data_IF_340486798601
#
_entry.id   IF_340486798601
#
_cell.length_a   1.000
_cell.length_b   1.000
_cell.length_c   1.000
_cell.angle_alpha   90.00
_cell.angle_beta   90.00
_cell.angle_gamma   90.00
#
_symmetry.space_group_name_H-M   'P 1'
#
loop_
_entity.id
_entity.type
_entity.pdbx_description
1 polymer ?
#
# COMPACT_ATOMS: atom_id res chain seq x y z
N UNK A 1 -4.55 1.34 10.14
CA UNK A 1 -3.12 0.95 9.43
C UNK A 1 -3.63 -0.52 9.55
N UNK A 2 -3.42 -1.00 8.17
CA UNK A 2 -3.41 -2.26 8.01
C UNK A 2 -1.65 -3.02 8.73
N UNK A 3 -1.94 -4.05 9.47
CA UNK A 3 -0.62 -4.77 10.65
C UNK A 3 -0.81 -6.05 9.85
N UNK A 4 -0.06 -6.67 9.26
CA UNK A 4 -0.03 -7.88 8.17
C UNK A 4 1.17 -9.15 9.03
N UNK A 5 0.56 -10.05 10.06
CA UNK A 5 1.42 -10.83 11.60
C UNK A 5 1.83 -11.77 10.40
N UNK A 6 3.16 -11.85 10.50
CA UNK A 6 4.00 -13.26 9.57
C UNK A 6 3.73 -14.34 10.52
N UNK A 7 3.25 -15.52 9.82
CA UNK A 7 2.92 -16.82 10.41
C UNK A 7 3.64 -17.02 11.99
N UNK A 8 5.12 -16.70 12.11
CA UNK A 8 5.37 -17.13 13.29
C UNK A 8 5.21 -16.00 14.72
N UNK A 9 4.58 -14.82 13.97
CA UNK A 9 4.04 -13.78 14.84
C UNK A 9 5.11 -12.77 15.71
N UNK A 10 6.33 -13.43 15.45
CA UNK A 10 7.80 -12.46 15.84
C UNK A 10 8.38 -11.47 14.97
N UNK A 11 7.59 -11.14 13.91
CA UNK A 11 7.44 -9.98 12.37
C UNK A 11 5.97 -9.94 12.17
N UNK A 12 5.89 -8.63 11.81
CA UNK A 12 4.53 -8.01 11.19
C UNK A 12 5.20 -6.99 10.50
N UNK A 13 3.64 -6.63 9.16
CA UNK A 13 4.19 -5.71 8.22
C UNK A 13 3.67 -4.39 8.77
N UNK A 14 3.98 -3.36 9.01
CA UNK A 14 2.80 -1.89 8.41
C UNK A 14 3.41 -0.98 7.33
N UNK A 15 2.20 -1.37 6.82
CA UNK A 15 1.73 -0.42 5.44
C UNK A 15 1.50 0.99 5.27
N UNK A 16 2.19 2.11 5.33
CA UNK A 16 1.49 3.16 5.57
C UNK A 16 2.23 4.34 4.19
N UNK A 17 1.03 5.19 3.61
CA UNK A 17 1.32 6.36 2.72
C UNK A 17 1.75 7.45 3.33
N UNK A 18 3.39 7.89 2.52
CA UNK A 18 3.53 9.24 3.02
C UNK A 18 3.08 10.17 1.89
N UNK A 19 2.50 11.16 2.31
CA UNK A 19 2.17 12.52 1.45
C UNK A 19 2.95 13.30 0.95
N UNK A 20 4.10 13.52 2.10
CA UNK A 20 5.21 14.39 1.59
C UNK A 20 6.40 13.78 0.35
N UNK A 21 5.97 12.11 0.90
CA UNK A 21 7.27 11.52 -0.10
C UNK A 21 6.30 11.17 -2.06
N UNK A 22 5.29 11.14 -1.70
CA UNK A 22 4.29 10.35 -2.70
C UNK A 22 4.97 8.95 -3.05
N UNK A 23 4.85 8.38 -1.87
CA UNK A 23 5.51 6.94 -1.89
C UNK A 23 4.58 6.10 -1.01
N UNK A 24 3.89 4.87 -1.01
CA UNK A 24 4.06 3.63 0.21
C UNK A 24 5.17 3.30 0.74
N UNK A 25 5.02 3.13 1.96
CA UNK A 25 6.18 2.93 2.78
C UNK A 25 5.71 1.12 3.76
N UNK A 26 6.67 0.37 3.27
CA UNK A 26 6.35 -0.73 3.94
C UNK A 26 7.33 -1.29 5.00
N UNK A 27 6.88 -1.14 5.87
CA UNK A 27 7.95 -1.51 7.09
C UNK A 27 7.96 -3.08 8.02
N UNK A 28 8.98 -3.77 7.84
CA UNK A 28 9.36 -4.78 8.66
C UNK A 28 9.90 -4.98 9.74
N UNK A 29 8.68 -4.64 10.74
CA UNK A 29 8.76 -4.63 12.29
C UNK A 29 9.03 -6.07 13.16
N UNK A 30 10.30 -6.02 14.29
CA UNK A 30 10.24 -7.26 14.80
C UNK A 30 9.10 -6.92 16.22
N UNK A 31 8.19 -7.67 16.10
CA UNK A 31 7.22 -7.38 17.08
C UNK A 31 7.12 -7.95 19.08
N UNK A 32 8.31 -8.07 19.16
CA UNK A 32 9.29 -8.11 20.62
C UNK A 32 9.48 -6.66 20.55
N UNK A 33 10.25 -6.72 20.18
CA UNK A 33 11.34 -5.60 20.19
C UNK A 33 10.89 -3.86 19.97
N UNK A 34 9.19 -4.34 19.16
CA UNK A 34 8.35 -2.65 19.24
C UNK A 34 9.21 -2.14 18.18
N UNK A 35 10.01 -2.47 17.17
CA UNK A 35 11.21 -2.13 16.57
C UNK A 35 10.68 -2.01 14.99
N UNK A 36 10.94 -0.89 13.93
CA UNK A 36 11.17 -1.21 12.37
C UNK A 36 12.29 -1.91 12.62
N UNK A 37 12.96 -3.07 11.60
CA UNK A 37 14.19 -3.70 11.05
C UNK A 37 14.75 -2.83 9.89
N UNK A 38 13.82 -2.99 8.94
CA UNK A 38 13.30 -2.58 7.16
C UNK A 38 12.55 -1.73 6.79
N UNK A 39 12.92 -0.87 6.06
CA UNK A 39 11.88 0.15 5.61
C UNK A 39 12.06 0.25 3.71
N UNK A 40 10.78 -0.59 3.41
CA UNK A 40 11.14 0.06 1.82
C UNK A 40 9.94 1.22 1.36
N UNK A 41 10.78 1.71 0.28
CA UNK A 41 10.08 3.34 0.17
C UNK A 41 9.38 3.12 -1.33
N UNK A 42 8.22 2.72 -1.40
CA UNK A 42 7.91 2.63 -3.09
C UNK A 42 6.90 3.66 -3.87
N UNK A 43 7.88 4.29 -4.04
CA UNK A 43 6.95 6.01 -5.22
C UNK A 43 5.90 5.17 -5.78
N UNK A 44 4.75 5.84 -5.91
CA UNK A 44 3.20 5.67 -6.61
C UNK A 44 3.23 6.52 -7.56
N UNK A 45 3.42 7.70 -7.74
CA UNK A 45 3.44 8.64 -8.75
C UNK A 45 3.94 8.97 -9.58
N UNK A 46 4.92 8.48 -9.36
CA UNK A 46 6.55 8.66 -10.41
C UNK A 46 7.02 6.93 -10.90
N UNK A 47 5.87 6.45 -12.22
CA UNK A 47 6.95 5.21 -12.12
C UNK A 47 8.21 4.85 -12.60
N UNK A 48 9.03 5.59 -12.71
CA UNK A 48 10.72 5.62 -13.13
C UNK A 48 11.23 5.92 -12.08
N UNK A 49 10.61 6.16 -10.62
CA UNK A 49 11.56 6.55 -9.53
C UNK A 49 11.85 4.76 -9.02
N UNK A 50 12.90 4.75 -9.07
CA UNK A 50 13.47 3.71 -8.16
C UNK A 50 12.87 3.40 -6.69
N UNK A 51 11.91 2.14 -6.11
CA UNK A 51 11.99 1.50 -5.11
C UNK A 51 13.46 1.37 -4.45
N UNK A 52 13.20 1.95 -3.31
CA UNK A 52 14.40 1.47 -2.21
C UNK A 52 14.28 1.05 -1.12
N UNK A 53 15.19 0.39 -0.40
CA UNK A 53 15.34 -0.60 1.33
C UNK A 53 16.38 0.34 1.87
N UNK A 54 16.39 0.64 3.12
CA UNK A 54 16.51 0.89 4.42
C UNK A 54 16.95 -0.30 5.58
N UNK A 55 17.82 -0.08 6.04
CA UNK A 55 18.10 -0.86 7.15
C UNK A 55 18.07 0.36 8.36
N UNK A 56 17.49 0.06 9.43
CA UNK A 56 17.16 0.93 10.77
C UNK A 56 18.82 0.52 11.14
N UNK A 57 19.89 1.53 10.85
CA UNK A 57 21.25 1.77 11.47
C UNK A 57 21.06 1.52 13.48
N UNK A 58 20.05 2.10 14.16
CA UNK A 58 19.98 1.87 15.15
C UNK A 58 19.69 0.50 15.42
N UNK A 59 19.28 -0.11 15.11
CA UNK A 59 18.97 -1.55 15.10
C UNK A 59 20.35 -2.54 15.67
N UNK A 60 21.47 -2.10 15.55
CA UNK A 60 22.33 -2.85 15.69
C UNK A 60 22.61 -3.69 14.24
N UNK A 61 23.36 -5.11 14.99
CA UNK A 61 22.83 -6.29 13.80
C UNK A 61 21.97 -7.05 14.79
N UNK A 62 21.14 -7.16 13.58
CA UNK A 62 20.15 -8.05 13.82
C UNK A 62 20.23 -8.93 12.63
N UNK A 63 20.06 -10.26 12.74
CA UNK A 63 19.58 -11.67 11.89
C UNK A 63 18.15 -11.16 11.87
N UNK A 64 17.85 -11.18 10.66
CA UNK A 64 16.71 -11.40 10.01
C UNK A 64 16.44 -12.69 9.36
N UNK A 65 15.85 -13.91 9.71
CA UNK A 65 15.68 -14.77 8.87
C UNK A 65 15.66 -15.02 7.66
N UNK A 66 15.96 -15.40 6.97
CA UNK A 66 15.77 -15.49 4.87
C UNK A 66 14.37 -15.79 4.56
N UNK A 67 13.41 -16.36 5.60
CA UNK A 67 12.23 -16.26 4.92
C UNK A 67 10.93 -15.67 5.31
N UNK A 68 11.85 -14.82 6.32
CA UNK A 68 10.88 -13.08 6.86
C UNK A 68 11.07 -12.45 6.19
N UNK A 69 12.64 -12.20 5.67
CA UNK A 69 12.94 -11.24 4.24
C UNK A 69 12.05 -11.69 2.93
N UNK A 70 12.00 -12.80 2.87
CA UNK A 70 11.98 -13.41 1.20
C UNK A 70 10.06 -12.79 1.40
N UNK A 71 9.27 -13.14 2.70
CA UNK A 71 8.01 -12.80 2.72
C UNK A 71 7.64 -11.02 2.87
N UNK A 72 8.59 -10.25 3.19
CA UNK A 72 8.72 -9.22 3.48
C UNK A 72 8.91 -8.29 1.97
N UNK A 73 9.97 -8.92 1.00
CA UNK A 73 10.08 -8.72 -0.12
C UNK A 73 9.05 -8.86 -1.24
N UNK A 74 8.44 -9.95 -0.50
CA UNK A 74 7.44 -10.64 -1.64
C UNK A 74 6.21 -9.47 -1.83
N UNK A 75 5.88 -8.74 -0.20
CA UNK A 75 4.87 -7.69 -0.14
C UNK A 75 5.13 -6.75 -0.91
N UNK A 76 6.30 -5.92 -0.75
CA UNK A 76 7.20 -4.96 -1.24
C UNK A 76 7.13 -4.93 -2.81
N UNK A 77 7.15 -6.34 -3.63
CA UNK A 77 6.78 -6.68 -5.00
C UNK A 77 5.68 -6.47 -5.16
N UNK A 78 4.38 -6.73 -4.49
CA UNK A 78 3.58 -6.41 -4.73
C UNK A 78 2.84 -5.02 -4.82
N UNK A 79 3.49 -4.25 -4.02
CA UNK A 79 3.23 -2.68 -3.77
C UNK A 79 3.67 -2.28 -4.74
N UNK A 80 4.79 -2.25 -5.62
CA UNK A 80 5.55 -2.25 -6.52
C UNK A 80 4.71 -2.23 -7.96
N UNK A 81 4.28 -3.41 -7.89
CA UNK A 81 3.05 -4.08 -8.82
C UNK A 81 1.43 -2.86 -8.83
N UNK A 82 1.42 -2.77 -7.56
CA UNK A 82 0.17 -2.16 -7.71
C UNK A 82 0.41 -0.97 -8.19
N UNK A 83 1.12 -0.26 -7.39
CA UNK A 83 1.80 1.20 -7.67
C UNK A 83 2.43 1.74 -9.04
N UNK A 84 2.92 0.59 -9.94
CA UNK A 84 2.85 0.58 -11.56
C UNK A 84 1.56 0.68 -12.58
N UNK A 85 1.13 -0.53 -12.01
CA UNK A 85 -0.31 -0.89 -12.57
C UNK A 85 -1.65 -0.03 -13.34
N UNK A 86 -1.50 0.73 -12.00
CA UNK A 86 -2.50 1.73 -11.71
C UNK A 86 -1.89 3.56 -12.74
N UNK A 87 -0.85 3.82 -12.84
CA UNK A 87 -0.49 4.64 -13.29
C UNK A 87 -0.09 4.44 -15.36
N UNK A 88 -0.14 3.50 -15.44
CA UNK A 88 -0.72 2.56 -17.02
C UNK A 88 -2.61 2.91 -17.19
N UNK A 89 -3.18 3.47 -16.20
CA UNK A 89 -4.40 3.62 -16.68
C UNK A 89 -5.23 4.85 -17.81
N UNK A 90 -6.21 5.27 -17.92
CA UNK A 90 -6.74 6.25 -18.57
C UNK A 90 -6.14 7.66 -17.66
N UNK A 91 -5.54 8.45 -18.30
CA UNK A 91 -4.91 9.85 -17.35
C UNK A 91 -6.88 9.90 -16.77
N UNK A 92 -8.30 10.01 -16.69
CA UNK A 92 -8.89 10.42 -15.93
C UNK A 92 -8.85 9.25 -14.59
N UNK A 93 -8.77 8.36 -14.90
CA UNK A 93 -8.66 7.08 -13.67
C UNK A 93 -7.67 7.53 -12.82
N UNK A 94 -6.49 7.71 -12.94
CA UNK A 94 -5.33 8.08 -12.27
C UNK A 94 -5.59 9.90 -11.67
N UNK A 95 -6.30 10.57 -12.17
CA UNK A 95 -6.38 11.69 -11.34
C UNK A 95 -7.35 11.54 -9.88
N UNK A 96 -8.52 10.70 -10.63
CA UNK A 96 -9.49 10.26 -9.83
C UNK A 96 -8.21 9.11 -8.36
N UNK A 97 -7.42 8.41 -9.05
CA UNK A 97 -6.67 7.58 -7.73
C UNK A 97 -6.14 8.29 -6.62
N UNK A 98 -5.39 9.68 -7.61
CA UNK A 98 -4.42 10.53 -6.97
C UNK A 98 -5.26 11.36 -5.91
N UNK A 99 -6.43 12.09 -6.02
CA UNK A 99 -7.28 12.55 -5.52
C UNK A 99 -7.88 11.45 -4.59
N UNK A 100 -8.20 10.08 -4.30
CA UNK A 100 -8.69 9.83 -3.41
C UNK A 100 -7.28 9.42 -2.50
N UNK A 101 -6.05 9.39 -3.36
CA UNK A 101 -4.95 9.03 -1.87
C UNK A 101 -4.71 9.98 -1.57
N UNK A 102 -4.77 10.93 -1.69
CA UNK A 102 -4.28 12.38 -1.25
C UNK A 102 -5.06 12.88 0.29
N UNK A 103 -6.51 12.54 -0.09
CA UNK A 103 -7.57 12.65 0.88
C UNK A 103 -7.56 11.87 1.87
N UNK A 104 -7.33 9.86 1.72
CA UNK A 104 -7.94 9.23 2.29
C UNK A 104 -6.41 8.61 2.66
N UNK A 105 -4.93 9.03 2.55
CA UNK A 105 -3.78 8.10 2.39
C UNK A 105 -4.01 6.82 2.22
N UNK A 106 -4.34 6.39 1.11
CA UNK A 106 -4.92 5.36 0.62
C UNK A 106 -5.39 4.12 1.64
N UNK A 107 -5.66 4.90 2.68
CA UNK A 107 -6.90 4.05 3.79
C UNK A 107 -8.15 4.65 3.96
N UNK A 108 -9.12 3.72 3.70
CA UNK A 108 -10.85 3.99 3.98
C UNK A 108 -11.50 3.42 4.78
N UNK A 109 -12.07 3.77 6.02
CA UNK A 109 -12.66 2.57 6.92
C UNK A 109 -13.78 2.17 6.22
N UNK A 110 -14.42 1.40 6.86
CA UNK A 110 -15.83 0.83 6.62
C UNK A 110 -16.99 1.60 6.68
N UNK A 111 -17.51 2.75 7.58
CA UNK A 111 -18.61 3.65 7.65
C UNK A 111 -18.51 4.26 6.83
N UNK A 112 -16.99 4.61 5.92
CA UNK A 112 -17.62 5.82 5.08
C UNK A 112 -16.42 5.35 3.45
N UNK A 113 -16.62 4.03 3.18
CA UNK A 113 -16.35 3.57 1.87
C UNK A 113 -17.78 3.24 1.13
N UNK A 114 -19.18 3.18 1.66
CA UNK A 114 -19.86 3.24 1.21
C UNK A 114 -20.81 4.12 0.50
N UNK A 115 -20.19 5.30 1.45
CA UNK A 115 -20.30 6.94 0.77
C UNK A 115 -19.53 7.17 -0.63
N UNK A 116 -18.40 6.70 -0.33
CA UNK A 116 -17.65 7.23 -1.38
C UNK A 116 -17.84 5.94 -2.74
N UNK A 117 -18.26 5.36 -2.19
CA UNK A 117 -18.32 3.88 -3.25
C UNK A 117 -19.60 4.31 -4.29
N UNK A 118 -20.56 4.83 -3.62
CA UNK A 118 -21.57 5.63 -4.25
C UNK A 118 -21.48 6.97 -4.98
N UNK A 119 -20.67 7.38 -4.46
CA UNK A 119 -19.96 8.60 -5.31
C UNK A 119 -19.06 8.44 -6.55
N UNK A 120 -18.33 7.30 -6.29
CA UNK A 120 -17.60 6.94 -7.61
C UNK A 120 -18.01 6.13 -8.71
N UNK A 121 -19.51 5.22 -8.32
CA UNK A 121 -20.77 4.70 -9.11
C UNK A 121 -21.70 5.65 -9.92
N UNK A 122 -21.39 7.28 -9.22
CA UNK A 122 -22.17 8.27 -10.43
C UNK A 122 -21.29 8.61 -11.05
N UNK A 123 -19.92 8.98 -10.87
CA UNK A 123 -19.42 9.27 -11.63
C UNK A 123 -18.61 7.73 -12.75
N UNK A 124 -17.96 6.90 -12.42
CA UNK A 124 -17.82 5.58 -13.46
C UNK A 124 -19.18 5.04 -13.24
N UNK A 125 -19.56 4.87 -14.78
CA UNK A 125 -20.55 4.00 -15.05
C UNK A 125 -20.38 2.28 -15.97
N UNK A 126 -18.53 2.43 -15.91
CA UNK A 126 -18.10 1.32 -16.33
C UNK A 126 -17.62 0.41 -15.10
N UNK A 127 -18.10 -0.67 -15.10
CA UNK A 127 -17.94 -1.30 -13.58
C UNK A 127 -16.55 -1.54 -13.45
N UNK A 128 -15.54 -2.24 -14.69
CA UNK A 128 -14.09 -1.76 -14.63
C UNK A 128 -13.35 -1.16 -14.43
N UNK A 129 -13.42 0.05 -14.90
CA UNK A 129 -12.85 1.36 -14.58
C UNK A 129 -13.29 1.88 -12.65
N UNK A 130 -14.54 1.50 -12.55
CA UNK A 130 -14.46 1.22 -10.91
C UNK A 130 -13.80 0.37 -10.17
N UNK A 131 -14.09 -0.36 -10.62
CA UNK A 131 -13.10 -1.94 -9.64
C UNK A 131 -11.47 -1.52 -9.80
N UNK A 132 -11.13 -1.02 -10.75
CA UNK A 132 -9.44 -0.54 -11.13
C UNK A 132 -9.12 0.76 -9.90
N UNK A 133 -10.08 1.44 -9.84
CA UNK A 133 -9.88 2.79 -9.06
C UNK A 133 -10.03 2.32 -7.38
N UNK A 134 -11.07 1.62 -7.64
CA UNK A 134 -11.17 0.89 -6.03
C UNK A 134 -10.04 0.15 -5.43
N UNK A 135 -9.05 -0.65 -5.98
CA UNK A 135 -8.57 -1.26 -6.40
C UNK A 135 -7.19 -0.40 -6.25
N UNK A 136 -7.03 0.44 -6.76
CA UNK A 136 -5.65 0.69 -6.45
C UNK A 136 -5.82 1.97 -5.99
N UNK A 137 -7.28 2.65 -5.52
CA UNK A 137 -6.81 3.89 -3.80
C UNK A 137 -6.73 2.73 -3.02
N UNK A 138 -7.63 1.95 -2.75
CA UNK A 138 -8.10 1.35 -1.26
C UNK A 138 -7.58 0.24 -1.38
N UNK A 139 -7.14 -0.84 -2.47
CA UNK A 139 -7.17 -2.58 -1.74
C UNK A 139 -8.39 -2.57 -1.93
N UNK A 140 -10.01 -2.46 -2.50
CA UNK A 140 -10.84 -3.03 -2.00
C UNK A 140 -11.68 -3.19 -3.05
N UNK A 141 -12.57 -4.71 -3.45
CA UNK A 141 -13.80 -4.61 -4.23
C UNK A 141 -14.64 -4.07 -4.30
N UNK A 142 -15.50 -3.60 -5.53
CA UNK A 142 -16.21 -3.18 -5.16
C UNK A 142 -17.74 -3.68 -4.42
N UNK A 143 -17.36 -4.77 -3.80
CA UNK A 143 -18.54 -5.56 -2.81
C UNK A 143 -18.33 -5.00 -1.14
N UNK A 144 -17.29 -4.40 -1.01
CA UNK A 144 -16.17 -3.82 0.08
C UNK A 144 -15.53 -4.65 0.61
N UNK A 145 -15.09 -5.94 0.32
CA UNK A 145 -13.65 -7.01 0.36
C UNK A 145 -12.52 -6.14 0.36
N UNK A 146 -11.68 -6.22 1.35
CA UNK A 146 -10.02 -5.96 0.97
C UNK A 146 -9.77 -7.40 0.60
N UNK A 147 -8.52 -7.05 -0.25
CA UNK A 147 -8.01 -8.05 -1.31
C UNK A 147 -6.59 -8.79 -0.65
#
# INVERSE_FOLDING_TARGET
MPLITHEDRAYALRILYSLPDDAWYVELDDVADNRTLVTAIVPDEDPAREPTVCFDPGAGHREVPYGVMRWFMEHVAAEIRTSRDWMELRPELVEIIRELREEYLGLIDDDRFPAVLTELRAGLPDERDLAAVLDAAFGRNPDGSVR
#
